data_IF_122153538740
#
_entry.id   IF_122153538740
#
_cell.length_a   1.000
_cell.length_b   1.000
_cell.length_c   1.000
_cell.angle_alpha   90.00
_cell.angle_beta   90.00
_cell.angle_gamma   90.00
#
_symmetry.space_group_name_H-M   'P 1'
#
loop_
_entity.id
_entity.type
_entity.pdbx_description
1 polymer ?
#
# COMPACT_ATOMS: atom_id res chain seq x y z
N UNK A 1 -14.10 -10.50 6.63
CA UNK A 1 -14.09 -9.23 6.52
C UNK A 1 -15.32 -9.22 5.25
N UNK A 2 -16.32 -8.64 5.30
CA UNK A 2 -16.72 -8.37 3.74
C UNK A 2 -16.85 -6.81 2.93
N UNK A 3 -16.22 -7.01 1.50
CA UNK A 3 -15.96 -5.82 0.89
C UNK A 3 -16.87 -5.88 0.26
N UNK A 4 -17.55 -4.74 -0.37
CA UNK A 4 -18.76 -4.70 -1.31
C UNK A 4 -18.33 -4.98 -2.41
N UNK A 5 -17.20 -4.17 -3.41
CA UNK A 5 -16.47 -4.71 -4.75
C UNK A 5 -14.96 -4.92 -4.49
N UNK A 6 -14.55 -5.39 -5.38
CA UNK A 6 -12.67 -5.89 -5.11
C UNK A 6 -12.43 -4.74 -5.88
N UNK A 7 -12.26 -3.13 -5.87
CA UNK A 7 -11.76 -2.19 -6.11
C UNK A 7 -11.15 -1.40 -4.87
N UNK A 8 -9.96 -1.22 -5.27
CA UNK A 8 -9.56 -0.74 -3.94
C UNK A 8 -8.27 0.37 -3.86
N UNK A 9 -8.73 1.53 -3.23
CA UNK A 9 -8.18 2.64 -3.43
C UNK A 9 -6.79 2.22 -3.04
N UNK A 10 -5.08 2.07 -3.58
CA UNK A 10 -4.06 1.87 -3.25
C UNK A 10 -3.44 2.78 -2.30
N UNK A 11 -2.75 2.10 -1.11
CA UNK A 11 -1.76 3.43 -0.62
C UNK A 11 -0.79 4.28 -1.16
N UNK A 12 -1.11 5.75 -0.93
CA UNK A 12 -0.27 6.65 -1.70
C UNK A 12 -0.30 7.87 -1.17
N UNK A 13 1.35 8.33 -0.99
CA UNK A 13 2.14 9.07 0.27
C UNK A 13 1.72 10.20 -0.35
N UNK A 14 0.81 11.22 0.55
CA UNK A 14 -0.30 12.79 0.40
C UNK A 14 0.99 13.89 0.66
N UNK A 15 1.85 13.29 1.46
CA UNK A 15 3.29 14.36 2.51
C UNK A 15 2.38 15.75 2.57
N UNK A 16 1.35 15.94 3.20
CA UNK A 16 0.47 16.92 3.76
C UNK A 16 0.04 16.56 5.17
N UNK A 17 0.61 15.90 5.89
CA UNK A 17 0.28 15.46 7.55
C UNK A 17 1.08 16.80 8.50
N UNK A 18 0.88 17.25 9.35
CA UNK A 18 1.97 17.83 10.61
C UNK A 18 2.45 16.96 11.81
N UNK A 19 3.67 16.93 12.00
CA UNK A 19 3.93 16.36 12.51
C UNK A 19 3.60 14.48 12.97
N UNK A 20 3.24 14.19 12.02
CA UNK A 20 2.67 12.87 11.80
C UNK A 20 0.91 12.77 11.69
N UNK A 21 0.33 13.99 12.00
CA UNK A 21 -1.19 14.18 12.42
C UNK A 21 -1.83 14.04 10.81
N UNK A 22 -2.76 13.28 10.50
CA UNK A 22 -3.20 13.97 9.11
C UNK A 22 -4.28 14.95 9.31
N UNK A 23 -4.53 15.78 8.62
CA UNK A 23 -5.40 17.27 8.58
C UNK A 23 -6.88 17.09 7.64
N UNK A 24 -7.50 18.37 7.29
CA UNK A 24 -8.68 18.26 6.78
C UNK A 24 -8.15 17.70 5.13
N UNK A 25 -7.24 17.79 4.73
CA UNK A 25 -6.46 17.29 3.34
C UNK A 25 -6.81 15.47 3.24
N UNK A 26 -6.34 15.07 3.79
CA UNK A 26 -6.47 13.80 4.19
C UNK A 26 -8.17 13.33 4.58
N UNK A 27 -8.80 13.84 5.18
CA UNK A 27 -10.28 14.02 5.53
C UNK A 27 -10.97 13.53 4.58
N UNK A 28 -10.81 14.85 3.39
CA UNK A 28 -11.41 15.03 2.49
C UNK A 28 -10.78 14.32 1.09
N UNK A 29 -9.29 13.31 1.47
CA UNK A 29 -9.03 12.72 0.19
C UNK A 29 -9.66 11.41 0.43
N UNK A 30 -9.78 10.64 1.73
CA UNK A 30 -10.06 9.57 2.18
C UNK A 30 -11.90 9.85 2.28
N UNK A 31 -12.25 10.47 2.84
CA UNK A 31 -13.78 11.07 2.53
C UNK A 31 -14.44 10.89 0.98
N UNK A 32 -13.78 11.49 0.13
CA UNK A 32 -14.47 11.64 -0.76
C UNK A 32 -14.06 10.09 -2.15
N UNK A 33 -13.04 9.29 -1.43
CA UNK A 33 -12.91 7.96 -2.68
C UNK A 33 -13.81 7.09 -1.68
N UNK A 34 -13.93 7.06 -0.14
CA UNK A 34 -15.47 6.09 0.58
C UNK A 34 -16.46 6.49 -0.59
N UNK A 35 -16.81 7.77 -0.65
CA UNK A 35 -17.98 7.93 -1.22
C UNK A 35 -18.28 7.93 -2.32
N UNK A 36 -17.22 7.77 -2.99
CA UNK A 36 -17.07 7.64 -4.76
C UNK A 36 -17.28 5.73 -5.19
N UNK A 37 -17.34 5.16 -4.08
CA UNK A 37 -17.73 3.80 -4.23
C UNK A 37 -16.89 2.71 -4.01
N UNK A 38 -15.76 2.38 -4.05
CA UNK A 38 -14.32 1.76 -3.37
C UNK A 38 -14.17 0.76 -2.41
N UNK A 39 -14.23 0.21 -2.64
CA UNK A 39 -14.75 -1.53 -1.73
C UNK A 39 -13.85 -1.41 -0.61
N UNK A 40 -12.31 -0.89 -0.75
CA UNK A 40 -11.58 -0.49 0.43
C UNK A 40 -10.72 0.40 -0.22
N UNK A 41 -10.07 1.45 0.99
CA UNK A 41 -9.65 2.41 1.11
C UNK A 41 -7.93 2.06 1.95
N UNK A 42 -6.88 1.84 1.03
CA UNK A 42 -5.98 1.73 1.74
C UNK A 42 -4.92 3.13 2.19
N UNK A 43 -4.87 3.41 3.88
CA UNK A 43 -4.15 4.73 3.97
C UNK A 43 -2.63 5.19 3.26
N UNK A 44 -2.26 6.05 3.34
CA UNK A 44 -0.43 6.14 2.76
C UNK A 44 0.06 5.83 3.70
N UNK A 45 1.32 5.64 3.45
CA UNK A 45 2.30 4.52 4.77
C UNK A 45 1.91 5.37 5.90
N UNK A 46 1.29 5.15 7.03
CA UNK A 46 1.47 5.75 8.33
C UNK A 46 2.92 4.88 8.97
N UNK A 47 3.37 6.15 9.32
CA UNK A 47 4.60 5.80 9.78
C UNK A 47 4.46 5.35 11.40
N UNK A 48 5.15 4.52 12.22
CA UNK A 48 5.50 3.48 13.62
C UNK A 48 6.02 4.87 14.53
N UNK A 49 7.00 5.48 13.88
CA UNK A 49 7.44 6.50 14.76
C UNK A 49 7.91 7.93 13.74
N UNK A 50 8.61 9.15 14.77
CA UNK A 50 8.83 9.78 14.48
C UNK A 50 9.77 10.07 13.15
N UNK A 51 10.71 8.74 13.54
CA UNK A 51 12.06 8.58 12.51
C UNK A 51 11.45 7.49 11.50
N UNK A 52 10.81 7.05 10.98
CA UNK A 52 10.21 6.28 10.32
C UNK A 52 9.49 6.91 9.12
N UNK A 53 9.49 8.40 9.30
CA UNK A 53 8.53 9.04 8.01
C UNK A 53 9.91 8.87 6.78
N UNK A 54 9.21 9.17 6.34
CA UNK A 54 9.82 9.03 4.22
C UNK A 54 10.55 10.94 4.84
N UNK A 55 9.28 11.68 4.87
CA UNK A 55 9.26 13.16 4.79
C UNK A 55 8.49 14.00 5.90
N UNK A 56 8.83 15.23 6.15
CA UNK A 56 7.99 15.95 7.55
C UNK A 56 6.82 15.77 7.62
N UNK A 57 6.05 15.56 6.03
CA UNK A 57 4.77 15.70 5.57
C UNK A 57 3.87 14.22 5.79
N UNK A 58 4.75 13.08 6.09
CA UNK A 58 4.25 11.71 6.36
C UNK A 58 3.02 11.45 7.52
N UNK A 59 2.06 11.00 7.56
CA UNK A 59 1.09 10.46 8.60
C UNK A 59 2.14 9.42 9.12
N UNK A 60 1.47 9.77 10.61
CA UNK A 60 2.23 9.10 11.87
C UNK A 60 1.08 8.17 12.53
N UNK A 61 1.38 7.19 13.31
CA UNK A 61 0.42 6.58 13.87
C UNK A 61 1.09 5.98 15.88
N UNK A 62 1.45 7.01 16.49
CA UNK A 62 2.30 6.64 17.68
C UNK A 62 2.06 7.68 18.55
N UNK A 63 1.23 8.72 18.92
CA UNK A 63 0.44 9.19 20.02
C UNK A 63 -0.88 9.25 19.80
N UNK A 64 -1.77 9.58 20.97
CA UNK A 64 -3.13 9.57 20.59
C UNK A 64 -3.73 11.15 20.07
N UNK A 65 -2.94 12.12 19.30
CA UNK A 65 -3.70 12.73 18.80
C UNK A 65 -3.40 12.41 17.49
N UNK A 66 -2.47 11.46 17.03
CA UNK A 66 -2.68 10.44 15.46
C UNK A 66 -4.15 9.99 15.75
N UNK A 67 -4.18 9.04 16.54
CA UNK A 67 -5.64 8.15 17.08
C UNK A 67 -7.13 8.94 16.69
N UNK A 68 -6.96 10.07 17.26
CA UNK A 68 -8.22 10.59 17.41
C UNK A 68 -8.41 11.35 15.99
N UNK A 69 -7.09 11.94 15.36
CA UNK A 69 -6.98 12.33 13.83
C UNK A 69 -7.36 11.18 12.50
N UNK A 70 -7.16 10.37 12.91
CA UNK A 70 -7.64 8.92 12.11
C UNK A 70 -9.23 8.59 12.49
N UNK A 71 -8.99 8.17 13.56
CA UNK A 71 -10.10 8.13 13.93
C UNK A 71 -11.32 9.14 13.34
N UNK A 72 -11.26 9.80 13.50
CA UNK A 72 -12.57 11.22 12.85
C UNK A 72 -12.38 10.51 11.34
N UNK A 73 -11.35 10.19 10.56
CA UNK A 73 -11.44 9.72 9.10
C UNK A 73 -11.96 8.37 8.91
N UNK A 74 -12.29 7.04 10.00
CA UNK A 74 -12.77 5.57 10.03
C UNK A 74 -14.32 6.24 10.40
N UNK A 75 -14.61 7.10 11.60
CA UNK A 75 -15.92 7.16 11.38
C UNK A 75 -16.79 7.72 10.38
N UNK A 76 -16.26 8.58 9.64
CA UNK A 76 -16.84 9.28 8.17
C UNK A 76 -16.85 8.60 7.57
N UNK A 77 -16.37 6.99 6.98
CA UNK A 77 -15.77 6.34 5.85
C UNK A 77 -16.76 5.52 5.88
N UNK A 78 -17.40 5.03 7.65
CA UNK A 78 -18.00 4.03 8.19
C UNK A 78 -19.45 5.10 8.10
N UNK A 79 -19.58 5.87 8.51
CA UNK A 79 -20.79 6.60 8.35
C UNK A 79 -21.63 7.06 7.38
N UNK A 80 -20.71 6.91 6.13
CA UNK A 80 -21.32 7.58 5.36
C UNK A 80 -20.75 7.28 3.77
N UNK A 81 -20.08 5.75 3.77
CA UNK A 81 -20.27 4.88 2.58
C UNK A 81 -19.92 3.36 3.25
N UNK A 82 -20.05 2.14 2.10
CA UNK A 82 -19.50 1.11 2.51
C UNK A 82 -18.62 0.32 2.73
N UNK A 83 -17.50 1.55 2.37
CA UNK A 83 -16.04 1.33 1.85
C UNK A 83 -15.05 0.49 3.83
N UNK A 84 -14.41 -0.35 3.48
CA UNK A 84 -13.86 -0.19 4.60
C UNK A 84 -12.30 0.29 4.34
N UNK A 85 -11.57 0.45 5.28
CA UNK A 85 -10.58 0.88 5.68
C UNK A 85 -9.52 0.02 6.27
N UNK A 86 -8.11 0.11 5.87
CA UNK A 86 -7.05 -0.35 5.82
C UNK A 86 -5.77 0.77 6.24
N UNK A 87 -5.04 0.27 7.65
CA UNK A 87 -3.81 1.18 8.06
C UNK A 87 -2.61 0.55 7.57
N UNK A 88 -2.11 0.94 6.44
CA UNK A 88 -0.72 0.59 6.27
C UNK A 88 0.26 1.25 6.90
N UNK A 89 0.98 0.28 7.81
CA UNK A 89 1.95 1.07 8.53
C UNK A 89 3.43 0.68 8.09
N UNK A 90 4.12 1.38 8.17
CA UNK A 90 5.50 1.19 7.82
C UNK A 90 6.48 2.25 8.76
N UNK A 91 8.26 1.96 8.37
CA UNK A 91 8.81 2.22 8.30
C UNK A 91 10.10 3.45 7.23
N UNK A 92 10.19 3.87 6.90
CA UNK A 92 10.92 4.58 5.46
C UNK A 92 12.30 4.07 5.51
N UNK A 93 12.94 3.58 6.93
CA UNK A 93 14.52 3.08 7.15
C UNK A 93 15.30 4.39 6.15
N UNK A 94 16.94 3.81 5.73
CA UNK A 94 17.21 4.35 4.88
C UNK A 94 16.94 5.08 3.31
N UNK A 95 15.98 5.35 3.25
CA UNK A 95 15.02 6.37 2.49
C UNK A 95 14.38 7.06 2.90
N UNK A 96 14.40 7.37 4.03
CA UNK A 96 14.03 8.76 5.45
C UNK A 96 14.58 9.81 5.26
N UNK A 97 14.42 10.52 5.81
CA UNK A 97 14.83 12.13 6.25
C UNK A 97 14.77 12.87 4.72
N UNK A 98 13.78 12.75 3.83
CA UNK A 98 13.80 13.04 2.29
C UNK A 98 12.45 14.38 2.24
N UNK A 99 12.68 15.13 0.92
CA UNK A 99 11.88 16.36 0.82
C UNK A 99 10.60 15.32 0.84
N UNK A 100 9.43 16.60 0.48
CA UNK A 100 8.47 16.41 0.01
C UNK A 100 8.28 15.57 -1.40
N UNK A 101 7.42 14.87 -2.00
CA UNK A 101 7.38 14.23 -3.25
C UNK A 101 7.73 15.33 -4.58
N UNK A 102 7.02 16.54 -4.56
CA UNK A 102 6.89 17.67 -5.30
C UNK A 102 8.35 18.30 -5.32
N UNK A 103 9.09 18.33 -4.33
CA UNK A 103 10.42 19.40 -4.07
C UNK A 103 11.37 18.39 -4.36
N UNK A 104 11.48 16.90 -4.71
CA UNK A 104 12.63 15.97 -4.95
C UNK A 104 12.31 14.46 -4.51
N UNK A 105 11.69 13.67 -5.30
CA UNK A 105 11.46 12.67 -5.03
C UNK A 105 12.76 11.63 -4.56
N UNK A 106 13.00 11.15 -3.41
CA UNK A 106 14.11 10.40 -2.89
C UNK A 106 15.39 11.35 -2.63
N UNK A 107 15.34 13.06 -2.47
CA UNK A 107 16.07 13.50 -2.16
C UNK A 107 16.43 14.04 -1.22
N UNK A 108 17.72 14.17 -0.06
CA UNK A 108 18.16 14.74 1.13
C UNK A 108 17.29 16.03 1.42
N UNK A 109 16.63 16.29 2.98
CA UNK A 109 16.37 17.46 3.35
C UNK A 109 17.53 18.52 3.00
N UNK A 110 17.38 19.33 2.82
CA UNK A 110 18.59 20.51 3.18
C UNK A 110 18.78 20.60 4.72
N UNK A 111 17.56 20.72 5.03
CA UNK A 111 17.79 21.02 6.94
C UNK A 111 16.90 20.08 7.94
N UNK A 112 17.19 20.20 9.11
CA UNK A 112 16.14 18.71 9.92
C UNK A 112 16.47 17.96 9.84
N UNK A 113 17.38 17.34 9.10
CA UNK A 113 17.75 16.35 8.92
C UNK A 113 18.07 15.31 10.15
N UNK A 114 16.69 14.06 9.89
CA UNK A 114 17.16 13.02 11.15
C UNK A 114 18.23 11.83 10.85
N UNK A 115 18.77 11.10 11.71
CA UNK A 115 19.31 9.72 11.90
C UNK A 115 18.62 8.78 11.26
N UNK A 116 18.67 8.19 9.75
CA UNK A 116 17.91 7.09 9.47
C UNK A 116 18.64 5.70 9.64
N UNK A 117 18.18 4.48 9.68
CA UNK A 117 18.85 3.06 10.25
C UNK A 117 17.96 2.06 9.19
N UNK A 118 18.72 1.39 8.72
CA UNK A 118 18.44 0.28 8.17
C UNK A 118 19.31 -1.19 8.05
N UNK A 119 18.73 -2.01 7.44
CA UNK A 119 19.65 -4.01 7.34
C UNK A 119 20.61 -3.65 7.45
N UNK A 120 21.33 -2.54 6.67
CA UNK A 120 22.62 -2.15 6.79
C UNK A 120 23.24 -1.15 6.71
N UNK A 121 24.49 -0.30 6.24
CA UNK A 121 25.07 0.92 5.96
C UNK A 121 25.09 1.54 4.81
N UNK A 122 24.06 0.73 3.96
CA UNK A 122 23.82 1.01 2.23
C UNK A 122 23.17 2.03 2.17
N UNK A 123 23.29 2.97 1.63
CA UNK A 123 22.75 4.51 1.73
C UNK A 123 22.23 4.17 0.32
N UNK A 124 20.39 4.75 0.24
CA UNK A 124 20.22 4.55 -0.68
C UNK A 124 20.09 5.14 -2.63
N UNK A 125 21.38 6.49 -1.90
CA UNK A 125 21.68 6.70 -3.56
C UNK A 125 22.96 7.91 -2.77
N UNK A 126 23.79 8.10 -3.98
CA UNK A 126 25.44 8.63 -3.23
C UNK A 126 24.93 10.06 -2.91
N UNK A 127 23.62 10.71 -2.96
CA UNK A 127 23.54 11.81 -2.36
C UNK A 127 22.39 11.72 -0.78
N UNK A 128 21.80 10.53 -0.50
CA UNK A 128 21.49 10.17 0.51
C UNK A 128 22.32 9.81 1.51
N UNK A 129 22.43 10.13 2.93
CA UNK A 129 23.04 10.00 4.27
C UNK A 129 23.33 7.94 4.37
N UNK A 130 24.24 7.82 4.53
CA UNK A 130 23.98 6.46 4.83
C UNK A 130 24.25 6.32 6.44
N UNK A 131 22.30 5.08 6.35
CA UNK A 131 21.70 4.75 7.39
C UNK A 131 22.89 3.82 8.54
N UNK A 132 22.49 4.10 9.54
CA UNK A 132 23.57 2.93 10.62
C UNK A 132 22.65 1.45 10.49
N UNK A 133 23.73 0.66 10.22
CA UNK A 133 23.19 -0.77 10.36
C UNK A 133 22.56 -1.02 12.05
N UNK A 134 20.69 -1.75 12.21
CA UNK A 134 20.27 -2.05 13.42
C UNK A 134 21.30 -2.34 14.04
N UNK A 135 21.01 -2.57 14.88
CA UNK A 135 21.22 -3.70 16.32
C UNK A 135 19.84 -4.30 16.42
N UNK A 136 20.08 -5.64 17.32
CA UNK A 136 19.10 -6.17 18.10
C UNK A 136 18.44 -5.24 18.37
N UNK A 137 18.90 -4.54 18.97
CA UNK A 137 18.53 -3.91 20.33
C UNK A 137 16.90 -2.40 19.26
N UNK A 138 17.45 -1.82 18.33
CA UNK A 138 17.01 -1.14 17.58
C UNK A 138 15.73 -1.95 16.76
N UNK A 139 16.16 -3.32 16.33
CA UNK A 139 15.06 -4.41 15.56
C UNK A 139 13.85 -4.72 16.70
N UNK A 140 14.48 -4.99 18.32
CA UNK A 140 13.35 -4.72 18.84
C UNK A 140 12.28 -3.79 19.34
N UNK A 141 13.13 -2.57 19.38
CA UNK A 141 12.82 -1.21 19.55
C UNK A 141 11.77 -0.53 18.35
N UNK A 142 12.09 -1.10 16.98
CA UNK A 142 10.73 -0.77 16.12
C UNK A 142 9.78 -1.76 15.72
N UNK A 143 10.33 -2.79 16.18
CA UNK A 143 8.98 -4.24 16.06
C UNK A 143 7.75 -3.51 17.08
N UNK A 144 8.16 -3.31 18.35
CA UNK A 144 7.50 -2.63 19.16
C UNK A 144 7.04 -1.30 18.89
N UNK A 145 7.57 -0.49 18.54
CA UNK A 145 6.76 0.58 17.52
C UNK A 145 5.14 0.02 16.60
N UNK A 146 5.31 -1.10 15.62
CA UNK A 146 4.36 -1.92 15.09
C UNK A 146 3.78 -1.92 15.33
N UNK A 147 3.75 -2.89 16.71
CA UNK A 147 2.98 -2.96 18.11
C UNK A 147 2.15 -2.40 18.79
N UNK A 148 2.66 -1.16 19.37
CA UNK A 148 1.69 -0.07 19.67
C UNK A 148 1.11 0.98 18.50
N UNK A 149 1.52 1.04 16.95
CA UNK A 149 0.55 1.12 15.94
C UNK A 149 -0.71 0.27 15.95
N UNK A 150 -0.24 -1.01 15.84
CA UNK A 150 -1.56 -1.38 15.84
C UNK A 150 -2.22 -2.10 16.61
N UNK A 151 -2.08 -1.73 18.01
CA UNK A 151 -3.11 -1.13 19.00
C UNK A 151 -4.13 0.25 18.84
N UNK A 152 -3.01 1.51 18.79
CA UNK A 152 -3.36 2.29 18.03
C UNK A 152 -4.44 2.82 16.88
N UNK A 153 -4.17 1.76 15.97
CA UNK A 153 -5.38 1.42 14.70
C UNK A 153 -6.46 0.59 14.88
N UNK A 154 -6.35 -0.35 16.20
CA UNK A 154 -7.74 -1.08 16.84
C UNK A 154 -8.24 0.33 17.34
N UNK A 155 -7.87 1.16 18.43
CA UNK A 155 -8.51 1.57 18.78
C UNK A 155 -9.36 3.22 17.40
N UNK A 156 -8.49 3.72 16.76
CA UNK A 156 -8.74 4.09 15.91
C UNK A 156 -9.72 3.70 14.52
N UNK A 157 -10.49 2.51 14.94
CA UNK A 157 -11.42 1.70 14.42
C UNK A 157 -11.28 1.17 13.43
N UNK A 158 -9.96 1.32 12.79
CA UNK A 158 -9.30 0.26 11.58
C UNK A 158 -9.84 -1.06 10.82
N UNK A 159 -10.53 -1.49 10.24
CA UNK A 159 -11.08 -2.49 9.69
C UNK A 159 -10.02 -3.90 9.05
N UNK A 160 -8.85 -3.32 8.60
CA UNK A 160 -7.94 -3.89 7.94
C UNK A 160 -6.20 -3.52 8.70
N UNK A 161 -5.50 -3.69 8.30
CA UNK A 161 -3.64 -3.12 8.68
C UNK A 161 -2.98 -3.97 7.89
N UNK A 162 -2.09 -3.61 7.42
CA UNK A 162 -1.05 -3.68 6.40
C UNK A 162 0.25 -3.27 7.08
N UNK A 163 1.17 -4.57 6.98
CA UNK A 163 2.72 -4.41 6.88
C UNK A 163 2.90 -3.67 5.63
N UNK A 164 3.98 -2.56 5.74
CA UNK A 164 4.37 -1.70 4.28
C UNK A 164 5.75 -2.63 4.89
N UNK A 165 6.19 -3.72 3.33
CA UNK A 165 7.76 -4.32 3.13
C UNK A 165 8.42 -4.71 1.49
N UNK A 166 7.75 -3.19 1.30
CA UNK A 166 8.01 -3.07 -0.22
C UNK A 166 8.90 -1.92 -0.58
N UNK A 167 9.72 -1.68 -1.68
CA UNK A 167 9.89 -0.12 -2.47
C UNK A 167 11.07 0.69 -1.57
N UNK A 168 12.05 -0.44 -1.22
CA UNK A 168 13.31 -0.14 -0.42
C UNK A 168 13.20 0.88 1.07
N UNK A 169 12.11 0.46 1.92
CA UNK A 169 12.00 0.85 2.79
C UNK A 169 12.13 -0.15 3.88
N UNK A 170 12.12 0.17 5.54
CA UNK A 170 12.97 -0.55 6.08
C UNK A 170 12.81 -1.77 6.35
N UNK A 171 11.48 -2.55 5.75
CA UNK A 171 11.27 -4.27 6.24
C UNK A 171 11.99 -4.80 4.13
N UNK A 172 11.51 -3.73 3.78
CA UNK A 172 12.03 -4.62 2.29
C UNK A 172 13.74 -4.46 1.96
N UNK A 173 14.56 -3.46 2.91
CA UNK A 173 15.91 -3.20 2.97
C UNK A 173 16.37 -4.30 3.43
N UNK A 174 15.32 -4.98 4.48
CA UNK A 174 16.08 -6.58 4.75
C UNK A 174 15.75 -7.49 3.66
N UNK A 175 14.57 -7.62 3.27
CA UNK A 175 14.50 -8.93 2.39
C UNK A 175 15.19 -8.34 0.78
N UNK A 176 15.59 -7.28 0.70
CA UNK A 176 16.42 -7.23 -0.54
C UNK A 176 17.90 -7.44 -0.54
N UNK A 177 18.73 -8.39 -1.56
CA UNK A 177 20.08 -9.05 -1.19
C UNK A 177 21.09 -7.24 -1.70
N UNK A 178 20.46 -6.16 -2.28
CA UNK A 178 21.22 -5.02 -2.96
C UNK A 178 20.94 -4.22 -1.48
N UNK A 179 20.22 -4.25 -0.49
CA UNK A 179 20.55 -3.14 0.73
C UNK A 179 21.39 -4.33 1.93
N UNK A 180 20.36 -5.45 2.08
CA UNK A 180 21.19 -6.21 3.45
C UNK A 180 22.08 -7.16 3.00
N UNK A 181 23.38 -6.42 4.19
CA UNK A 181 24.54 -6.76 3.40
C UNK A 181 25.19 -7.90 5.20
N UNK A 182 24.29 -7.96 5.89
CA UNK A 182 24.55 -8.33 6.86
C UNK A 182 24.55 -10.02 6.58
N UNK A 183 26.23 -10.05 7.85
CA UNK A 183 26.77 -11.40 7.91
C UNK A 183 26.04 -12.50 9.18
N UNK A 184 24.96 -12.10 9.54
CA UNK A 184 24.44 -12.93 10.92
C UNK A 184 23.18 -13.28 10.06
N UNK A 185 22.20 -13.46 11.13
CA UNK A 185 21.26 -14.63 11.01
C UNK A 185 19.94 -13.66 10.43
N UNK A 186 20.60 -12.72 10.41
CA UNK A 186 19.09 -11.77 9.71
C UNK A 186 19.77 -11.29 7.96
N UNK A 187 20.98 -12.00 7.68
CA UNK A 187 21.20 -11.81 6.48
C UNK A 187 21.72 -13.23 5.31
N UNK A 188 22.39 -12.89 4.13
CA UNK A 188 22.60 -14.19 3.59
C UNK A 188 21.14 -14.79 2.50
N UNK A 189 20.64 -15.99 3.45
CA UNK A 189 19.74 -16.56 2.43
C UNK A 189 18.25 -15.88 2.71
N UNK A 190 17.30 -16.11 1.72
CA UNK A 190 16.03 -15.50 1.67
C UNK A 190 15.82 -16.04 2.82
N UNK A 191 15.94 -17.10 3.73
CA UNK A 191 14.90 -17.34 4.82
C UNK A 191 15.46 -16.34 5.85
N UNK A 192 17.12 -16.02 6.09
CA UNK A 192 17.60 -15.04 6.98
C UNK A 192 16.77 -13.82 6.92
N UNK A 193 16.91 -13.00 5.14
CA UNK A 193 16.67 -11.94 4.83
C UNK A 193 14.87 -11.56 5.40
N UNK A 194 14.44 -12.86 5.20
CA UNK A 194 12.64 -12.82 6.09
C UNK A 194 12.38 -12.92 7.55
N UNK A 195 13.49 -13.50 8.40
CA UNK A 195 13.60 -13.55 9.82
C UNK A 195 13.10 -12.28 9.89
N UNK A 196 13.77 -11.05 10.22
CA UNK A 196 13.14 -10.38 10.82
C UNK A 196 11.94 -9.35 10.56
N UNK A 197 11.33 -9.53 8.63
CA UNK A 197 10.09 -8.95 8.53
C UNK A 197 8.87 -9.86 9.15
N UNK A 198 9.16 -10.98 9.32
CA UNK A 198 8.29 -12.43 9.83
C UNK A 198 8.06 -12.11 11.33
N UNK A 199 9.23 -11.73 12.25
CA UNK A 199 9.43 -11.04 13.50
C UNK A 199 8.23 -10.28 13.86
N UNK A 200 8.59 -8.97 12.53
CA UNK A 200 7.56 -7.73 13.16
C UNK A 200 6.04 -8.33 12.74
N UNK A 201 5.92 -8.97 11.98
CA UNK A 201 4.74 -9.42 11.21
C UNK A 201 3.80 -10.73 12.14
N UNK A 202 4.44 -11.40 12.84
CA UNK A 202 4.35 -11.78 13.91
C UNK A 202 3.52 -11.07 15.35
N UNK A 203 4.59 -10.39 15.18
CA UNK A 203 4.02 -9.46 16.75
C UNK A 203 3.00 -8.82 16.06
N UNK A 204 2.82 -8.38 15.07
CA UNK A 204 1.61 -7.10 14.56
C UNK A 204 0.22 -7.97 14.50
N UNK A 205 0.33 -9.36 13.97
CA UNK A 205 -0.94 -10.20 13.82
C UNK A 205 -1.42 -10.74 15.52
N UNK A 206 -0.26 -10.76 16.49
CA UNK A 206 -0.57 -11.56 17.74
C UNK A 206 -1.64 -9.83 18.54
N UNK A 207 -1.08 -8.70 17.83
CA UNK A 207 -2.39 -7.72 18.44
C UNK A 207 -3.03 -7.44 17.91
N UNK A 208 -3.42 -7.89 16.89
CA UNK A 208 -4.54 -7.57 15.46
C UNK A 208 -5.67 -8.73 16.01
N UNK A 209 -6.53 -8.53 16.29
CA UNK A 209 -7.71 -9.65 16.32
C UNK A 209 -8.02 -10.21 15.02
N UNK A 210 -8.14 -11.67 15.89
CA UNK A 210 -7.69 -12.44 14.40
C UNK A 210 -9.04 -12.88 13.52
N UNK A 211 -10.21 -11.82 14.05
CA UNK A 211 -10.93 -11.85 12.98
C UNK A 211 -11.40 -10.66 12.08
N UNK A 212 -10.13 -10.10 12.27
CA UNK A 212 -9.70 -8.75 11.26
C UNK A 212 -8.70 -9.07 10.19
N UNK A 213 -8.72 -9.07 9.14
CA UNK A 213 -8.06 -9.43 7.84
C UNK A 213 -6.59 -8.23 8.01
N UNK A 214 -5.41 -8.62 7.61
CA UNK A 214 -4.31 -8.34 7.71
C UNK A 214 -2.95 -8.47 6.62
N UNK A 215 -3.13 -7.86 5.98
CA UNK A 215 -2.27 -7.80 4.89
C UNK A 215 -0.59 -7.70 4.78
N UNK A 216 0.21 -7.94 3.92
CA UNK A 216 1.44 -7.31 3.74
C UNK A 216 1.97 -6.93 2.49
N UNK A 217 2.13 -5.78 2.11
CA UNK A 217 2.62 -5.13 0.55
C UNK A 217 4.07 -5.35 0.38
N UNK A 218 4.46 -6.21 -0.76
CA UNK A 218 5.62 -6.78 -1.03
C UNK A 218 6.36 -6.22 -2.32
N UNK A 219 7.06 -6.19 -3.06
CA UNK A 219 7.99 -5.73 -3.82
C UNK A 219 8.49 -7.21 -4.83
N UNK A 220 7.67 -7.68 -5.62
CA UNK A 220 7.94 -8.80 -6.38
C UNK A 220 9.12 -8.77 -7.16
N UNK A 221 10.25 -8.04 -7.50
CA UNK A 221 11.02 -7.89 -8.53
C UNK A 221 11.95 -6.51 -7.77
N UNK A 222 12.71 -6.63 -7.72
CA UNK A 222 13.88 -5.48 -7.48
C UNK A 222 14.12 -4.55 -9.09
N UNK A 223 14.00 -5.38 -10.63
CA UNK A 223 14.52 -5.00 -11.41
C UNK A 223 15.97 -4.85 -11.83
N UNK A 224 16.64 -5.91 -11.24
CA UNK A 224 18.20 -6.01 -11.46
C UNK A 224 18.41 -7.63 -11.71
N UNK A 225 17.52 -8.08 -12.24
CA UNK A 225 18.01 -9.68 -12.33
C UNK A 225 17.85 -10.38 -11.07
N UNK A 226 19.06 -11.22 -11.81
CA UNK A 226 19.39 -12.14 -10.32
C UNK A 226 20.00 -11.75 -9.30
N UNK A 227 20.70 -10.21 -9.21
CA UNK A 227 21.25 -9.94 -7.76
C UNK A 227 20.26 -9.16 -6.98
N UNK A 228 18.99 -9.08 -7.21
CA UNK A 228 17.38 -8.84 -6.36
C UNK A 228 17.03 -10.02 -6.03
N UNK A 229 15.63 -9.23 -5.41
CA UNK A 229 14.48 -10.20 -5.57
C UNK A 229 13.88 -10.04 -7.08
N UNK A 230 13.69 -11.86 -7.37
CA UNK A 230 13.30 -12.38 -8.45
C UNK A 230 11.93 -12.52 -8.49
N UNK A 231 10.63 -12.72 -9.34
CA UNK A 231 9.36 -12.95 -9.31
C UNK A 231 9.59 -15.01 -8.70
N UNK A 232 10.68 -15.49 -8.84
CA UNK A 232 10.68 -16.60 -7.78
C UNK A 232 10.57 -16.25 -6.38
N UNK A 233 11.30 -15.72 -6.22
CA UNK A 233 11.71 -15.12 -4.61
C UNK A 233 10.22 -14.28 -4.08
N UNK A 234 9.53 -14.08 -4.78
CA UNK A 234 7.96 -13.04 -4.73
C UNK A 234 7.27 -14.03 -4.30
N UNK A 235 7.45 -15.25 -5.39
CA UNK A 235 6.44 -16.82 -4.87
C UNK A 235 6.42 -17.09 -2.76
N UNK A 236 8.23 -17.37 -2.59
CA UNK A 236 8.33 -17.89 -1.70
C UNK A 236 8.13 -17.02 -0.11
N UNK A 237 7.95 -15.58 -0.77
CA UNK A 237 8.08 -14.31 0.37
C UNK A 237 6.58 -14.44 0.39
N UNK A 238 5.74 -14.47 -0.21
CA UNK A 238 4.37 -15.17 -0.15
C UNK A 238 3.62 -15.65 0.59
N UNK A 239 4.36 -16.56 0.48
CA UNK A 239 4.21 -18.25 0.80
C UNK A 239 4.38 -17.57 2.69
N UNK A 240 5.94 -17.46 2.69
CA UNK A 240 6.08 -17.10 3.92
C UNK A 240 5.15 -16.21 4.94
N UNK A 241 4.84 -14.75 4.12
CA UNK A 241 3.71 -14.29 4.93
C UNK A 241 2.27 -14.91 5.16
N UNK A 242 1.75 -15.49 4.12
CA UNK A 242 0.83 -16.30 4.59
C UNK A 242 1.38 -17.23 5.50
N UNK A 243 1.34 -18.31 5.52
CA UNK A 243 1.86 -19.09 6.15
C UNK A 243 2.23 -18.35 8.49
N UNK A 244 2.77 -17.48 7.75
CA UNK A 244 2.78 -16.63 9.34
C UNK A 244 1.26 -15.25 9.61
N UNK A 245 0.09 -15.81 8.31
CA UNK A 245 -1.20 -15.44 9.01
C UNK A 245 -1.46 -14.37 8.35
N UNK A 246 -0.79 -13.48 7.15
CA UNK A 246 -1.63 -12.77 6.26
C UNK A 246 -2.38 -13.61 5.36
N UNK A 247 -3.28 -12.71 5.32
CA UNK A 247 -4.64 -12.70 4.36
C UNK A 247 -4.71 -12.34 3.33
N UNK A 248 -4.01 -11.66 2.90
CA UNK A 248 -3.62 -10.96 1.45
C UNK A 248 -2.23 -10.13 1.50
N UNK A 249 -1.94 -11.05 -0.14
CA UNK A 249 -0.71 -10.27 -0.62
C UNK A 249 -0.75 -8.89 -1.41
N UNK A 250 -0.58 -8.17 -1.10
CA UNK A 250 -0.41 -6.56 -2.41
C UNK A 250 1.44 -6.91 -2.50
N UNK A 251 0.26 -6.97 -4.21
CA UNK A 251 1.92 -7.27 -4.99
C UNK A 251 2.34 -5.61 -5.96
N UNK A 252 3.13 -5.67 -4.97
CA UNK A 252 3.57 -4.23 -6.11
C UNK A 252 5.10 -4.92 -6.63
N UNK A 253 6.23 -3.65 -6.88
CA UNK A 253 7.36 -3.90 -7.88
C UNK A 253 8.50 -2.85 -7.57
N UNK A 254 9.60 -2.75 -7.49
CA UNK A 254 10.83 -2.32 -7.31
C UNK A 254 10.84 -0.95 -6.20
N UNK A 255 11.37 -0.06 -6.41
CA UNK A 255 11.78 1.31 -5.66
C UNK A 255 12.66 0.68 -4.49
N UNK A 256 13.74 -0.33 -4.30
CA UNK A 256 14.19 -0.86 -3.85
C UNK A 256 15.54 -0.58 -3.79
N UNK A 257 16.28 -0.02 -5.04
CA UNK A 257 17.90 1.01 -5.58
C UNK A 257 17.32 1.59 -6.83
N UNK A 258 18.48 2.90 -6.53
CA UNK A 258 18.39 3.58 -8.27
C UNK A 258 19.09 3.23 -9.37
N UNK A 259 19.61 1.91 -9.33
CA UNK A 259 19.85 1.47 -10.66
C UNK A 259 18.76 0.23 -10.72
N UNK A 260 17.18 0.48 -10.67
CA UNK A 260 16.42 -0.20 -11.26
C UNK A 260 16.06 -0.04 -12.61
N UNK A 261 15.80 -1.40 -13.33
CA UNK A 261 15.31 -0.85 -14.78
C UNK A 261 14.07 -1.50 -15.48
N UNK A 262 12.78 -0.96 -14.64
CA UNK A 262 11.59 -1.00 -14.71
C UNK A 262 10.96 -1.17 -16.15
N UNK A 263 10.30 -2.77 -16.71
CA UNK A 263 9.33 -2.49 -17.68
C UNK A 263 8.48 -1.78 -17.60
N UNK A 264 7.23 -0.67 -17.98
CA UNK A 264 6.74 -0.31 -17.80
C UNK A 264 5.47 -0.35 -18.99
N UNK A 265 4.35 -0.52 -18.47
CA UNK A 265 3.01 -0.53 -19.66
C UNK A 265 1.66 -0.58 -18.81
N UNK A 266 0.63 -1.05 -20.21
CA UNK A 266 -0.59 -1.20 -18.92
C UNK A 266 -0.42 -2.86 -17.86
N UNK A 267 -0.91 -2.54 -16.87
CA UNK A 267 -1.23 -3.96 -16.12
C UNK A 267 0.60 -4.33 -15.43
N UNK A 268 1.39 -3.86 -15.73
CA UNK A 268 3.00 -3.97 -15.75
C UNK A 268 3.18 -5.22 -14.60
N UNK A 269 2.72 -4.90 -13.30
CA UNK A 269 2.66 -5.84 -12.15
C UNK A 269 1.90 -6.59 -11.99
N UNK A 270 0.57 -7.20 -12.93
CA UNK A 270 0.02 -8.01 -12.90
C UNK A 270 0.50 -9.27 -12.84
N UNK A 271 1.92 -9.82 -13.68
CA UNK A 271 1.84 -11.05 -13.90
C UNK A 271 2.78 -11.20 -12.71
N UNK A 272 3.31 -10.63 -11.82
CA UNK A 272 3.71 -10.62 -10.38
C UNK A 272 2.75 -11.41 -9.71
N UNK A 273 1.51 -10.56 -9.39
CA UNK A 273 0.45 -10.87 -8.65
C UNK A 273 -0.18 -12.36 -9.08
N UNK A 274 -0.49 -12.83 -10.50
CA UNK A 274 -0.52 -13.84 -11.04
C UNK A 274 0.58 -15.13 -10.42
N UNK A 275 1.31 -14.83 -10.49
CA UNK A 275 2.64 -15.81 -9.70
C UNK A 275 2.34 -16.16 -8.44
N UNK A 276 2.34 -15.31 -7.83
CA UNK A 276 2.17 -15.39 -6.03
C UNK A 276 0.82 -15.86 -5.82
N UNK A 277 -0.50 -15.22 -6.69
CA UNK A 277 -1.38 -16.35 -6.57
C UNK A 277 -1.52 -17.65 -7.01
N UNK A 278 -0.93 -18.31 -7.86
CA UNK A 278 -1.64 -19.27 -8.21
C UNK A 278 -0.60 -20.13 -8.18
N UNK A 279 0.90 -19.93 -7.80
CA UNK A 279 2.23 -20.71 -7.84
C UNK A 279 2.44 -20.78 -6.03
N UNK A 280 2.37 -19.59 -5.47
CA UNK A 280 1.96 -19.74 -4.31
C UNK A 280 0.66 -19.94 -3.49
N UNK A 281 -0.34 -20.04 -3.72
CA UNK A 281 -1.57 -20.34 -3.33
C UNK A 281 -2.44 -19.42 -2.49
N UNK A 282 -1.97 -18.35 -2.23
CA UNK A 282 -1.95 -17.07 -1.94
C UNK A 282 -3.09 -15.82 -2.30
N UNK A 283 -3.94 -15.54 -1.27
CA UNK A 283 -4.84 -14.38 -1.75
C UNK A 283 -3.81 -13.04 -2.01
N UNK A 284 -4.25 -12.61 -3.15
CA UNK A 284 -3.58 -11.46 -3.83
C UNK A 284 -4.12 -9.96 -4.09
N UNK A 285 -3.60 -9.21 -3.92
CA UNK A 285 -3.88 -8.00 -4.54
C UNK A 285 -3.10 -7.11 -5.73
N UNK A 286 -3.49 -6.72 -7.07
CA UNK A 286 -2.79 -6.45 -7.83
C UNK A 286 -2.86 -4.73 -8.29
N UNK A 287 -1.68 -3.99 -8.20
CA UNK A 287 -1.31 -2.74 -8.88
C UNK A 287 -0.93 -2.42 -9.77
N UNK A 288 -0.61 -1.58 -10.51
CA UNK A 288 0.31 -1.06 -11.13
C UNK A 288 -0.24 -1.01 -12.80
N UNK A 289 -0.32 0.66 -13.14
CA UNK A 289 -0.90 1.08 -14.42
C UNK A 289 -2.48 0.22 -14.78
N UNK A 290 -2.96 0.52 -13.99
CA UNK A 290 -4.42 -0.50 -13.87
C UNK A 290 -5.49 1.15 -14.15
N UNK A 291 -6.12 1.45 -14.90
CA UNK A 291 -6.66 2.68 -14.78
C UNK A 291 -8.54 2.49 -15.65
N UNK A 292 -8.37 1.51 -16.78
CA UNK A 292 -9.82 1.54 -17.47
C UNK A 292 -10.17 0.10 -16.41
N UNK A 293 -11.98 0.23 -16.74
CA UNK A 293 -12.30 -0.66 -15.80
C UNK A 293 -12.30 -2.48 -16.71
N UNK A 294 -12.56 -2.29 -18.01
CA UNK A 294 -11.61 -3.53 -18.65
C UNK A 294 -10.38 -4.44 -17.57
N UNK A 295 -9.57 -3.38 -17.44
CA UNK A 295 -8.17 -3.89 -16.95
C UNK A 295 -8.06 -4.56 -15.57
N UNK A 296 -9.16 -3.94 -14.83
CA UNK A 296 -9.61 -4.48 -13.74
C UNK A 296 -10.38 -5.97 -13.70
N UNK A 297 -11.80 -6.03 -14.90
CA UNK A 297 -11.97 -6.84 -15.06
C UNK A 297 -11.38 -8.22 -15.66
N UNK A 298 -10.53 -7.86 -16.64
CA UNK A 298 -9.82 -8.91 -17.03
C UNK A 298 -8.81 -9.43 -15.91
N UNK A 299 -7.98 -8.83 -15.08
CA UNK A 299 -7.18 -9.38 -14.00
C UNK A 299 -8.19 -10.34 -13.32
N UNK A 300 -9.43 -9.98 -12.30
CA UNK A 300 -10.04 -11.15 -11.89
C UNK A 300 -10.44 -11.79 -12.33
N UNK A 301 -11.50 -11.66 -13.83
CA UNK A 301 -11.72 -12.69 -15.05
C UNK A 301 -10.52 -13.68 -14.74
N UNK A 302 -9.47 -13.35 -15.28
CA UNK A 302 -8.51 -14.74 -15.50
C UNK A 302 -8.30 -15.13 -14.23
N UNK A 303 -8.61 -14.78 -13.42
CA UNK A 303 -7.76 -15.21 -11.67
C UNK A 303 -6.59 -15.04 -11.18
N UNK A 304 -6.51 -13.76 -12.02
CA UNK A 304 -4.67 -13.21 -11.89
C UNK A 304 -4.20 -12.52 -10.24
N UNK A 305 -5.77 -12.49 -9.70
CA UNK A 305 -5.69 -11.54 -8.30
C UNK A 305 -6.61 -11.83 -7.71
N UNK A 306 -7.18 -11.72 -6.83
CA UNK A 306 -8.33 -11.30 -5.72
C UNK A 306 -9.19 -10.45 -5.56
N UNK A 307 -8.08 -9.21 -5.29
CA UNK A 307 -8.44 -7.40 -5.07
C UNK A 307 -7.90 -6.67 -6.66
N UNK A 308 -8.19 -5.77 -7.10
CA UNK A 308 -7.35 -4.63 -7.46
C UNK A 308 -7.37 -3.18 -7.22
N UNK A 309 -5.57 -2.41 -6.80
CA UNK A 309 -5.91 -1.72 -6.52
C UNK A 309 -5.09 -0.72 -7.10
N UNK A 310 -5.95 1.04 -7.22
CA UNK A 310 -5.91 1.67 -8.18
C UNK A 310 -4.98 2.93 -7.60
N UNK A 311 -3.88 3.58 -8.01
CA UNK A 311 -3.67 4.92 -7.50
C UNK A 311 -3.58 6.17 -8.09
N UNK A 312 -3.27 6.34 -9.33
CA UNK A 312 -3.24 7.60 -9.99
C UNK A 312 -4.44 8.14 -10.59
N UNK A 313 -5.36 6.74 -10.83
CA UNK A 313 -6.76 6.80 -11.45
C UNK A 313 -7.83 7.53 -10.02
N UNK A 314 -7.36 7.07 -9.09
CA UNK A 314 -8.10 7.39 -8.25
C UNK A 314 -7.79 9.19 -7.27
N UNK A 315 -6.43 9.37 -7.63
CA UNK A 315 -6.38 10.50 -7.79
C UNK A 315 -6.82 11.57 -8.45
N UNK A 316 -7.41 11.57 -9.63
CA UNK A 316 -7.94 12.19 -10.74
C UNK A 316 -9.18 12.24 -10.36
N UNK A 317 -9.73 10.79 -10.35
CA UNK A 317 -11.03 10.55 -10.31
C UNK A 317 -11.61 9.80 -8.78
N UNK A 318 -12.08 10.47 -7.36
CA UNK A 318 -12.43 10.27 -6.55
C UNK A 318 -13.70 8.79 -7.09
N UNK A 319 -14.30 9.59 -7.64
CA UNK A 319 -15.65 8.52 -7.93
C UNK A 319 -15.31 7.63 -9.31
N UNK A 320 -14.16 7.45 -9.87
CA UNK A 320 -14.01 6.16 -10.59
C UNK A 320 -14.49 4.89 -10.51
N UNK A 321 -14.73 4.26 -9.25
CA UNK A 321 -15.33 3.26 -9.21
C UNK A 321 -16.94 3.24 -9.32
N UNK A 322 -18.02 4.23 -9.21
CA UNK A 322 -18.73 4.24 -9.79
C UNK A 322 -19.22 4.69 -11.16
N UNK A 323 -17.91 5.45 -11.52
CA UNK A 323 -18.21 5.63 -13.30
C UNK A 323 -17.80 4.73 -13.63
N UNK A 324 -17.15 3.32 -13.40
CA UNK A 324 -16.57 2.20 -13.96
C UNK A 324 -17.98 1.22 -14.00
N UNK A 325 -18.89 1.27 -12.62
CA UNK A 325 -20.36 0.35 -12.69
C UNK A 325 -21.15 1.27 -13.69
N UNK A 326 -21.34 2.35 -13.52
CA UNK A 326 -22.00 3.10 -14.97
C UNK A 326 -21.89 2.71 -16.36
N UNK A 327 -20.41 2.46 -16.90
CA UNK A 327 -19.93 2.03 -18.00
C UNK A 327 -20.40 0.92 -18.18
N UNK A 328 -19.74 0.04 -17.57
CA UNK A 328 -20.70 -1.31 -17.30
C UNK A 328 -21.87 -1.67 -17.00
N UNK A 329 -22.78 -0.72 -17.33
CA UNK A 329 -23.72 -1.31 -16.57
C UNK A 329 -24.54 -1.87 -15.47
N UNK A 330 -23.35 -1.83 -14.64
CA UNK A 330 -23.65 -2.47 -13.23
C UNK A 330 -24.39 -1.90 -12.05
N UNK A 331 -25.65 -1.97 -11.93
CA UNK A 331 -26.29 -1.32 -11.04
C UNK A 331 -26.46 -1.50 -9.28
N UNK A 332 -26.03 -2.74 -8.70
CA UNK A 332 -25.71 -2.87 -7.82
C UNK A 332 -24.50 -2.62 -7.18
N UNK A 333 -24.46 -1.02 -6.98
CA UNK A 333 -23.35 -0.59 -6.29
C UNK A 333 -24.18 0.50 -5.02
N UNK A 334 -23.32 0.53 -4.19
CA UNK A 334 -24.03 1.37 -3.34
C UNK A 334 -23.83 3.53 -3.90
N UNK A 335 -24.70 3.81 -3.62
CA UNK A 335 -24.76 5.35 -4.38
C UNK A 335 -25.32 6.20 -2.94
N UNK A 336 -24.38 7.14 -2.90
CA UNK A 336 -24.74 7.70 -1.66
C UNK A 336 -26.41 8.98 -2.03
N UNK A 337 -26.86 8.63 -1.27
CA UNK A 337 -28.46 9.46 -1.38
C UNK A 337 -28.43 10.84 -2.58
N UNK A 338 -27.42 11.75 -2.00
CA UNK A 338 -27.17 12.95 -2.46
C UNK A 338 -26.54 12.70 -4.29
N UNK A 339 -26.23 11.92 -4.61
CA UNK A 339 -25.94 11.49 -5.91
C UNK A 339 -25.99 11.06 -6.23
N UNK A 340 -27.16 10.41 -6.28
CA UNK A 340 -28.05 9.41 -6.99
C UNK A 340 -28.78 10.18 -8.74
N UNK A 341 -29.44 11.23 -9.03
CA UNK A 341 -29.76 11.66 -9.98
C UNK A 341 -28.07 12.10 -10.69
N UNK A 342 -26.95 12.31 -10.37
CA UNK A 342 -25.96 12.41 -11.19
C UNK A 342 -25.64 11.12 -11.91
N UNK A 343 -25.90 9.41 -10.86
CA UNK A 343 -25.62 8.60 -11.57
C UNK A 343 -26.46 8.15 -12.83
N UNK A 344 -27.67 8.18 -12.69
CA UNK A 344 -28.70 8.50 -13.28
C UNK A 344 -28.64 8.81 -14.76
N UNK A 345 -28.23 10.61 -14.83
CA UNK A 345 -27.56 11.05 -15.90
C UNK A 345 -26.77 10.68 -16.66
N UNK A 346 -25.38 9.93 -15.45
CA UNK A 346 -23.87 9.47 -16.38
C UNK A 346 -24.65 8.10 -16.67
N UNK A 347 -25.50 7.31 -16.44
CA UNK A 347 -25.59 6.07 -17.19
C UNK A 347 -26.79 6.30 -18.34
N UNK A 348 -28.07 7.64 -18.53
CA UNK A 348 -28.55 7.62 -19.57
C UNK A 348 -27.34 8.21 -20.82
N UNK A 349 -26.17 9.20 -19.90
CA UNK A 349 -25.42 10.08 -21.08
C UNK A 349 -24.76 8.55 -22.27
N UNK A 350 -24.54 7.44 -21.09
CA UNK A 350 -23.35 6.43 -21.32
C UNK A 350 -24.05 5.54 -22.37
N UNK A 351 -25.30 5.44 -22.16
CA UNK A 351 -26.33 4.66 -23.14
C UNK A 351 -26.57 5.03 -24.45
N UNK A 352 -26.90 6.54 -24.60
CA UNK A 352 -26.89 7.28 -25.65
C UNK A 352 -25.79 7.39 -26.32
N UNK A 353 -24.79 7.16 -25.96
CA UNK A 353 -23.00 7.11 -26.78
C UNK A 353 -22.53 6.24 -27.40
N UNK A 354 -23.35 4.88 -26.45
CA UNK A 354 -22.72 3.45 -26.93
C UNK A 354 -24.14 3.08 -28.08
N UNK A 355 -25.10 3.56 -28.23
CA UNK A 355 -26.14 3.58 -28.98
C UNK A 355 -25.76 4.41 -30.48
N UNK A 356 -25.16 5.48 -30.31
CA UNK A 356 -24.86 6.54 -31.37
C UNK A 356 -23.53 5.82 -32.13
N UNK A 357 -22.43 5.42 -31.19
CA UNK A 357 -21.37 4.45 -31.70
C UNK A 357 -21.46 3.23 -32.62
N UNK A 358 -22.92 2.58 -32.03
CA UNK A 358 -23.65 1.48 -32.87
C UNK A 358 -23.85 1.51 -34.26
N UNK A 359 -25.06 2.65 -34.24
CA UNK A 359 -25.15 3.13 -35.15
C UNK A 359 -24.29 3.80 -36.53
N UNK A 360 -23.10 3.92 -35.93
CA UNK A 360 -22.03 4.34 -36.95
C UNK A 360 -21.21 3.69 -37.18
N UNK A 361 -21.10 2.47 -36.93
CA UNK A 361 -20.62 0.77 -37.39
C UNK A 361 -21.53 -0.12 -38.13
N UNK A 362 -23.20 0.39 -38.07
CA UNK A 362 -23.85 -0.11 -38.90
C UNK A 362 -24.45 0.29 -40.26
#
# INVERSE_FOLDING_TARGET
>A
MEIENRVTVSPMAMYSAKEGTPGEFHFVHYGERSIGGAGLLFTEMTCVSPEGRISPGCTGMWNDQHVAAWKRIVDFVHAQSRAKICLQLGHSGGKGSTRLGWEGNDLPLETGNWPVIAASDVPWSPVNQAPRAMTRADMDEVRDQFVSAVRMGLEAGFDMIELHAAHGYLLSGFITPLQNKRTDEYGGSLDNRLRYPLEVFAAMRAAWPTDKPMSVRISATDWAGEEGITPGDAVLIGQAFAAAGADLIDVSAGQTFVGQEPVYGRMFQTPFSDRVRNEGRTATMAVGNIYEPDHANSILAAGRADLVALARPHLVDPFWTLRAAAQLDYRDVHVPPQYRNGMSQLARNLKREAEAAAALRA
#
